data_IF_948052112953
#
_entry.id   IF_948052112953
#
_cell.length_a   1.000
_cell.length_b   1.000
_cell.length_c   1.000
_cell.angle_alpha   90.00
_cell.angle_beta   90.00
_cell.angle_gamma   90.00
#
_symmetry.space_group_name_H-M   'P 1'
#
loop_
_entity.id
_entity.type
_entity.pdbx_description
1 polymer ?
#
# COMPACT_ATOMS: atom_id res chain seq x y z
N UNK A 1 -7.28 10.68 -3.77
CA UNK A 1 -6.43 9.83 -3.11
C UNK A 1 -7.26 8.65 -2.99
N UNK A 2 -6.54 7.63 -3.23
CA UNK A 2 -6.89 6.14 -2.72
C UNK A 2 -7.00 5.85 -1.29
N UNK A 3 -8.52 6.03 -0.92
CA UNK A 3 -9.18 5.45 0.24
C UNK A 3 -8.69 3.90 0.89
N UNK A 4 -7.04 3.83 0.69
CA UNK A 4 -6.97 2.15 0.85
C UNK A 4 -7.40 2.00 2.94
N UNK A 5 -7.75 2.61 3.52
CA UNK A 5 -8.02 1.92 4.45
C UNK A 5 -9.56 1.40 4.67
N UNK A 6 -10.32 2.61 3.53
CA UNK A 6 -11.91 2.29 3.87
C UNK A 6 -12.18 0.86 3.05
N UNK A 7 -11.25 1.24 1.85
CA UNK A 7 -11.84 -0.50 1.08
C UNK A 7 -11.29 -1.46 1.88
N UNK A 8 -10.38 -1.61 3.23
CA UNK A 8 -10.36 -2.63 3.33
C UNK A 8 -10.73 -3.17 4.73
N UNK A 9 -11.08 -2.05 5.06
CA UNK A 9 -11.81 -1.59 6.53
C UNK A 9 -11.06 -2.73 7.64
N UNK A 10 -9.44 -2.06 7.65
CA UNK A 10 -8.69 -2.95 8.40
C UNK A 10 -8.22 -1.82 9.67
N UNK A 11 -7.93 -2.31 10.61
CA UNK A 11 -7.30 -1.77 11.65
C UNK A 11 -6.01 -1.23 11.45
N UNK A 12 -6.05 0.10 11.69
CA UNK A 12 -4.21 0.58 11.12
C UNK A 12 -3.28 0.02 12.70
N UNK A 13 -3.87 -0.39 13.85
CA UNK A 13 -3.19 -0.43 15.16
C UNK A 13 -2.72 -2.20 14.60
N UNK A 14 -3.45 -2.63 14.21
CA UNK A 14 -2.78 -4.59 13.92
C UNK A 14 -1.50 -4.48 13.11
N UNK A 15 -1.97 -3.80 11.88
CA UNK A 15 -0.91 -3.14 10.56
C UNK A 15 0.46 -3.21 11.52
N UNK A 16 0.43 -2.08 12.20
CA UNK A 16 1.42 -1.76 13.08
C UNK A 16 2.26 -2.56 13.91
N UNK A 17 1.17 -3.54 14.41
CA UNK A 17 1.88 -4.25 15.71
C UNK A 17 2.67 -5.87 15.14
N UNK A 18 2.19 -5.70 13.67
CA UNK A 18 3.27 -7.25 13.28
C UNK A 18 3.74 -6.25 11.94
N UNK A 19 4.40 -5.47 11.71
CA UNK A 19 5.00 -5.02 10.35
C UNK A 19 6.18 -4.26 11.08
N UNK A 20 7.62 -4.30 11.04
CA UNK A 20 8.72 -3.89 11.17
C UNK A 20 9.18 -2.65 9.76
N UNK A 21 7.99 -2.10 9.49
CA UNK A 21 8.24 -1.06 8.33
C UNK A 21 8.71 -0.03 9.11
N UNK A 22 9.97 0.76 8.43
CA UNK A 22 10.56 1.84 8.49
C UNK A 22 9.87 3.42 8.64
N UNK A 23 9.32 4.21 9.65
CA UNK A 23 8.91 5.52 8.92
C UNK A 23 9.45 6.05 8.08
N UNK A 24 8.60 6.97 7.23
CA UNK A 24 9.07 7.44 6.21
C UNK A 24 9.48 8.67 6.95
N UNK A 25 10.90 8.99 6.48
CA UNK A 25 11.59 10.20 6.96
C UNK A 25 10.62 11.39 6.87
N UNK A 26 10.97 12.08 7.88
CA UNK A 26 9.96 13.57 8.68
C UNK A 26 10.11 14.89 6.92
N UNK A 27 11.60 14.87 7.00
CA UNK A 27 11.89 15.62 5.92
C UNK A 27 12.83 14.99 5.15
N UNK A 28 12.36 15.47 3.92
CA UNK A 28 13.30 14.06 2.43
C UNK A 28 13.82 15.25 2.08
N UNK A 29 15.51 15.40 1.83
CA UNK A 29 16.13 16.49 0.63
C UNK A 29 15.42 16.16 -0.61
N UNK A 30 15.43 14.70 -0.84
CA UNK A 30 15.25 14.85 -2.29
C UNK A 30 14.01 15.07 -2.78
N UNK A 31 12.99 14.82 -1.97
CA UNK A 31 11.77 15.50 -2.09
C UNK A 31 11.42 17.11 -2.31
N UNK A 32 12.21 17.48 -1.29
CA UNK A 32 12.37 19.13 -1.13
C UNK A 32 13.04 19.87 -2.55
N UNK A 33 14.04 18.92 -3.21
CA UNK A 33 15.00 19.43 -4.22
C UNK A 33 14.09 19.42 -5.70
N UNK A 34 12.86 18.23 -5.27
CA UNK A 34 12.23 18.13 -6.87
C UNK A 34 11.13 19.78 -6.64
N UNK A 35 10.65 19.83 -7.96
CA UNK A 35 9.68 20.98 -8.13
C UNK A 35 8.31 20.52 -8.20
N UNK A 36 7.35 21.19 -7.97
CA UNK A 36 6.23 20.73 -7.71
C UNK A 36 5.14 19.86 -8.88
N UNK A 37 5.99 20.53 -10.05
CA UNK A 37 4.80 19.06 -11.62
C UNK A 37 5.94 18.09 -11.58
N UNK A 38 7.22 17.54 -10.66
CA UNK A 38 7.62 16.74 -10.74
C UNK A 38 6.95 15.56 -9.65
N UNK A 39 6.78 16.73 -8.23
CA UNK A 39 6.64 15.99 -7.03
C UNK A 39 4.93 15.33 -7.52
N UNK A 40 4.05 16.16 -8.40
CA UNK A 40 2.52 15.37 -8.84
C UNK A 40 2.87 14.65 -9.71
N UNK A 41 3.72 14.11 -10.20
CA UNK A 41 4.34 13.43 -11.27
C UNK A 41 4.60 12.02 -10.59
N UNK A 42 5.47 12.13 -9.61
CA UNK A 42 5.35 11.22 -9.14
C UNK A 42 4.59 10.81 -7.76
N UNK A 43 3.69 11.67 -7.16
CA UNK A 43 2.45 11.75 -6.44
C UNK A 43 1.50 10.73 -7.17
N UNK A 44 1.42 10.42 -8.56
CA UNK A 44 0.41 9.84 -9.58
C UNK A 44 1.22 8.80 -9.75
N UNK A 45 2.26 8.39 -9.61
CA UNK A 45 3.05 7.36 -10.00
C UNK A 45 2.42 6.32 -8.49
N UNK A 46 2.68 6.55 -7.59
CA UNK A 46 2.75 5.99 -6.20
C UNK A 46 1.02 5.63 -6.24
N UNK A 47 0.13 6.48 -6.81
CA UNK A 47 -1.25 6.14 -6.88
C UNK A 47 -1.63 5.08 -7.57
N UNK A 48 -1.35 5.00 -8.47
CA UNK A 48 -1.21 3.93 -9.56
C UNK A 48 -0.73 2.74 -8.86
N UNK A 49 0.36 2.61 -8.57
CA UNK A 49 0.98 1.65 -7.66
C UNK A 49 0.28 0.96 -6.62
N UNK A 50 -0.26 1.87 -5.77
CA UNK A 50 -1.43 1.49 -4.74
C UNK A 50 -2.28 0.98 -5.45
N UNK A 51 -3.16 1.51 -6.73
CA UNK A 51 -4.46 0.75 -7.19
C UNK A 51 -3.92 -0.65 -7.59
N UNK A 52 -2.79 -0.68 -8.05
CA UNK A 52 -2.54 -1.91 -8.72
C UNK A 52 -2.15 -2.96 -7.37
N UNK A 53 -1.73 -2.81 -6.34
CA UNK A 53 -1.11 -3.59 -5.02
C UNK A 53 -2.78 -4.14 -4.41
N UNK A 54 -3.74 -3.37 -4.62
CA UNK A 54 -5.23 -4.01 -4.31
C UNK A 54 -5.54 -4.66 -5.17
N UNK A 55 -5.23 -4.44 -6.53
CA UNK A 55 -6.03 -5.72 -7.64
C UNK A 55 -4.68 -6.61 -7.12
N UNK A 56 -3.78 -6.77 -7.20
CA UNK A 56 -3.19 -8.13 -6.80
C UNK A 56 -3.12 -8.72 -5.76
N UNK A 57 -3.41 -7.72 -4.64
CA UNK A 57 -4.57 -8.61 -3.24
C UNK A 57 -5.72 -8.92 -3.61
N UNK A 58 -6.44 -8.80 -4.33
CA UNK A 58 -8.29 -9.40 -5.52
C UNK A 58 -7.71 -10.64 -5.62
N UNK A 59 -6.88 -10.38 -6.65
CA UNK A 59 -6.20 -11.94 -7.30
C UNK A 59 -5.68 -12.91 -6.47
N UNK A 60 -5.07 -12.68 -5.63
CA UNK A 60 -4.64 -13.78 -3.93
C UNK A 60 -5.73 -13.97 -3.73
N UNK A 61 -6.84 -13.13 -3.14
CA UNK A 61 -8.29 -13.59 -2.49
C UNK A 61 -8.87 -14.99 -3.53
N UNK A 62 -8.53 -14.29 -4.76
CA UNK A 62 -9.71 -15.31 -5.57
C UNK A 62 -8.98 -16.96 -5.12
N UNK A 63 -7.52 -16.56 -5.64
CA UNK A 63 -6.69 -17.78 -5.50
C UNK A 63 -7.00 -18.57 -3.86
N UNK A 64 -7.28 -18.08 -3.11
CA UNK A 64 -7.70 -18.36 -1.62
C UNK A 64 -8.64 -19.26 -1.83
N UNK A 65 -9.54 -18.59 -2.19
CA UNK A 65 -11.13 -19.47 -2.65
C UNK A 65 -10.80 -20.83 -3.39
N UNK A 66 -10.32 -20.64 -4.66
CA UNK A 66 -10.18 -21.58 -5.48
C UNK A 66 -9.11 -23.13 -4.31
N UNK A 67 -8.51 -22.55 -4.29
CA UNK A 67 -7.40 -23.77 -3.45
C UNK A 67 -8.49 -23.99 -2.20
N UNK A 68 -8.74 -23.56 -1.34
CA UNK A 68 -9.78 -23.96 -0.59
C UNK A 68 -10.61 -25.04 -1.09
N UNK A 69 -11.65 -24.56 -2.17
CA UNK A 69 -12.36 -25.50 -2.96
C UNK A 69 -11.70 -26.70 -3.12
N UNK A 70 -10.88 -27.00 -3.62
CA UNK A 70 -9.60 -27.99 -3.94
C UNK A 70 -9.16 -28.50 -3.13
N UNK A 71 -9.31 -28.29 -2.39
CA UNK A 71 -8.87 -28.94 -0.69
C UNK A 71 -6.90 -28.73 -0.88
N UNK A 72 -6.41 -27.75 -0.85
CA UNK A 72 -4.96 -27.55 -0.67
C UNK A 72 -4.67 -27.31 1.09
N UNK A 73 -3.45 -28.25 1.02
CA UNK A 73 -3.43 -27.72 2.54
C UNK A 73 -2.95 -26.69 3.01
N UNK A 74 -2.98 -26.90 4.65
CA UNK A 74 -2.87 -25.27 5.46
C UNK A 74 -2.09 -24.60 4.62
N UNK A 75 -0.44 -25.38 4.73
CA UNK A 75 0.40 -24.41 4.79
C UNK A 75 0.33 -23.66 2.77
N UNK A 76 0.12 -24.13 2.09
CA UNK A 76 -0.23 -23.45 0.70
C UNK A 76 -1.52 -22.48 1.35
N UNK A 77 -2.17 -22.37 1.92
CA UNK A 77 -3.46 -21.81 2.25
C UNK A 77 -2.36 -20.42 2.79
N UNK A 78 -1.86 -20.71 4.15
CA UNK A 78 -1.06 -19.51 4.83
C UNK A 78 -0.22 -18.83 4.11
N UNK A 79 0.55 -19.08 3.20
CA UNK A 79 1.58 -18.67 2.08
C UNK A 79 1.06 -17.38 0.99
N UNK A 80 -0.46 -17.94 1.31
CA UNK A 80 -1.10 -17.15 -0.40
C UNK A 80 -2.18 -16.17 0.35
N UNK A 81 -2.78 -16.29 1.61
CA UNK A 81 -3.27 -15.64 2.38
C UNK A 81 -2.38 -14.25 3.20
N UNK A 82 -1.27 -14.82 3.52
CA UNK A 82 0.03 -13.83 3.53
C UNK A 82 -0.02 -12.77 2.34
N UNK A 83 0.20 -13.29 1.24
CA UNK A 83 0.56 -12.91 0.13
C UNK A 83 -0.50 -11.51 -0.21
N UNK A 84 -1.66 -11.78 0.15
CA UNK A 84 -3.01 -11.07 0.73
C UNK A 84 -3.00 -9.81 1.24
N UNK A 85 -2.12 -10.33 2.70
CA UNK A 85 -2.10 -9.19 3.75
C UNK A 85 -0.89 -8.28 3.38
N UNK A 86 0.42 -8.79 2.23
CA UNK A 86 1.35 -7.93 1.98
C UNK A 86 1.15 -6.99 1.40
N UNK A 87 0.26 -7.65 0.03
CA UNK A 87 -0.05 -6.46 -0.78
C UNK A 87 -0.75 -5.10 -0.18
N UNK A 88 -1.78 -5.50 1.06
CA UNK A 88 -2.29 -4.38 1.79
C UNK A 88 -1.47 -3.37 2.14
N UNK A 89 -0.43 -4.06 3.02
CA UNK A 89 0.66 -3.00 3.60
C UNK A 89 1.62 -2.24 2.34
N UNK A 90 1.40 -2.75 0.94
CA UNK A 90 2.30 -2.11 -0.15
C UNK A 90 1.37 -1.12 -0.39
N UNK A 91 0.43 -1.43 -0.50
CA UNK A 91 -0.98 -0.19 -0.78
C UNK A 91 -0.64 0.76 0.26
N UNK A 92 -0.48 0.41 1.63
CA UNK A 92 -0.03 1.38 2.63
C UNK A 92 0.88 1.79 2.67
N UNK A 93 2.08 1.53 2.11
CA UNK A 93 2.95 2.07 1.63
C UNK A 93 3.40 3.31 1.06
N UNK A 94 2.31 2.64 0.15
CA UNK A 94 1.69 3.67 -1.45
C UNK A 94 1.07 4.85 -0.48
N UNK A 95 0.24 4.72 -0.19
CA UNK A 95 -0.43 5.67 1.07
C UNK A 95 0.27 6.83 1.21
N UNK A 96 1.27 6.43 2.00
CA UNK A 96 1.74 6.90 3.04
C UNK A 96 2.91 8.00 2.02
N UNK A 97 3.79 7.42 1.75
CA UNK A 97 4.68 8.16 0.31
C UNK A 97 4.11 9.12 -0.43
N UNK A 98 2.46 9.44 -0.95
CA UNK A 98 1.89 10.06 -1.28
C UNK A 98 1.52 11.48 -0.67
N UNK A 99 1.15 11.00 1.33
CA UNK A 99 0.84 11.50 1.98
C UNK A 99 2.28 13.08 2.37
N UNK A 100 3.25 11.87 2.32
CA UNK A 100 4.41 12.80 2.35
C UNK A 100 5.39 13.99 1.05
N UNK A 101 4.67 13.18 -0.14
CA UNK A 101 4.54 14.20 -1.07
C UNK A 101 3.33 15.62 -1.40
N UNK A 102 2.71 15.36 -0.82
CA UNK A 102 1.84 16.64 -0.35
C UNK A 102 1.87 17.77 0.48
N UNK A 103 2.24 16.90 1.51
CA UNK A 103 3.35 17.61 2.70
C UNK A 103 4.07 18.78 1.95
N UNK A 104 4.74 18.99 0.57
CA UNK A 104 6.00 19.01 0.04
C UNK A 104 5.17 20.24 -0.61
N UNK A 105 3.92 20.06 -1.59
CA UNK A 105 3.37 20.93 -2.66
C UNK A 105 2.98 22.30 -2.45
N UNK A 106 3.55 23.12 -2.91
CA UNK A 106 3.19 24.78 -2.32
C UNK A 106 1.72 25.30 -2.53
N UNK A 107 1.05 24.28 -3.81
CA UNK A 107 -0.14 24.82 -3.96
C UNK A 107 -1.22 24.85 -2.93
N UNK A 108 -0.56 24.25 -1.72
CA UNK A 108 -1.88 24.61 -0.74
C UNK A 108 -1.16 25.25 0.01
N UNK A 109 -0.51 26.32 -0.55
CA UNK A 109 0.29 27.60 0.40
C UNK A 109 -0.79 29.08 -0.31
#
# INVERSE_FOLDING_TARGET
MIAVDDALSYEPSMMRRRRRVLPLPEQDPIIAAMDDELRVQVARTWQRRAHEELRVAMTFTGLCQELLATGAAPDVLAVVSRAVHDEVRHAEVCRRAIEKLDQYLSVYD
#
